data_IF_213052052463
#
_entry.id   IF_213052052463
#
_cell.length_a   1.000
_cell.length_b   1.000
_cell.length_c   1.000
_cell.angle_alpha   90.00
_cell.angle_beta   90.00
_cell.angle_gamma   90.00
#
_symmetry.space_group_name_H-M   'P 1'
#
loop_
_entity.id
_entity.type
_entity.pdbx_description
1 polymer ?
#
# COMPACT_ATOMS: atom_id res chain seq x y z
N UNK A 1 -2.87 -10.96 -26.02
CA UNK A 1 -4.04 -10.73 -24.64
C UNK A 1 -3.11 -10.92 -23.82
N UNK A 2 -3.05 -9.79 -23.06
CA UNK A 2 -2.26 -9.62 -21.91
C UNK A 2 -2.86 -10.20 -20.79
N UNK A 3 -2.53 -11.15 -19.95
CA UNK A 3 -3.11 -12.51 -18.93
C UNK A 3 -3.51 -11.17 -18.09
N UNK A 4 -4.56 -10.84 -17.70
CA UNK A 4 -4.55 -10.25 -16.06
C UNK A 4 -3.72 -10.54 -14.50
N UNK A 5 -3.15 -9.79 -13.82
CA UNK A 5 -2.66 -10.34 -12.94
C UNK A 5 -2.96 -11.44 -11.91
N UNK A 6 -2.47 -12.66 -11.70
CA UNK A 6 -2.63 -13.28 -10.92
C UNK A 6 -3.48 -13.55 -9.54
N UNK A 7 -4.87 -14.07 -9.40
CA UNK A 7 -4.95 -13.91 -7.81
C UNK A 7 -4.07 -14.01 -6.84
N UNK A 8 -2.55 -14.77 -7.15
CA UNK A 8 -1.60 -14.54 -6.07
C UNK A 8 -1.01 -13.61 -6.07
N UNK A 9 -0.57 -12.98 -7.47
CA UNK A 9 0.37 -11.63 -7.44
C UNK A 9 -0.78 -10.47 -6.51
N UNK A 10 -1.81 -10.67 -7.18
CA UNK A 10 -2.82 -9.17 -6.10
C UNK A 10 -2.43 -9.38 -4.51
N UNK A 11 -3.03 -10.32 -3.72
CA UNK A 11 -2.53 -10.83 -2.59
C UNK A 11 -1.04 -10.44 -2.05
N UNK A 12 0.19 -10.84 -2.82
CA UNK A 12 1.21 -10.09 -2.87
C UNK A 12 1.65 -8.88 -2.86
N UNK A 13 0.79 -8.11 -3.46
CA UNK A 13 0.96 -7.11 -3.67
C UNK A 13 0.33 -6.34 -2.10
N UNK A 14 -0.72 -6.84 -2.34
CA UNK A 14 -1.71 -6.10 -1.03
C UNK A 14 -1.31 -6.22 0.22
N UNK A 15 -0.50 -7.52 0.49
CA UNK A 15 0.43 -8.02 1.19
C UNK A 15 1.54 -6.92 2.15
N UNK A 16 2.40 -6.86 0.81
CA UNK A 16 3.60 -6.01 0.71
C UNK A 16 2.65 -4.38 1.17
N UNK A 17 1.94 -3.77 0.27
CA UNK A 17 1.19 -2.43 0.89
C UNK A 17 1.34 -2.34 2.19
N UNK A 18 -0.08 -3.33 2.59
CA UNK A 18 -0.26 -3.34 3.76
C UNK A 18 0.86 -3.10 5.00
N UNK A 19 1.76 -3.81 4.62
CA UNK A 19 3.32 -3.98 5.32
C UNK A 19 3.94 -2.56 5.62
N UNK A 20 4.21 -1.98 4.30
CA UNK A 20 4.39 -0.54 4.17
C UNK A 20 3.69 0.34 4.73
N UNK A 21 2.36 0.32 4.64
CA UNK A 21 1.90 1.35 5.34
C UNK A 21 1.43 0.75 6.89
N UNK A 22 1.58 -0.60 7.13
CA UNK A 22 1.62 -0.36 8.86
C UNK A 22 3.11 -0.20 9.26
N UNK A 23 4.40 -0.40 8.79
CA UNK A 23 5.32 0.30 8.99
C UNK A 23 5.88 2.17 9.24
N UNK A 24 5.30 2.32 8.46
CA UNK A 24 4.96 3.84 8.28
C UNK A 24 3.98 4.18 9.17
N UNK A 25 3.24 3.84 9.70
CA UNK A 25 2.14 4.16 10.45
C UNK A 25 2.82 3.79 12.09
N UNK A 26 3.37 3.37 11.77
CA UNK A 26 4.19 2.45 13.34
C UNK A 26 5.57 3.55 13.17
N UNK A 27 6.16 3.46 12.49
CA UNK A 27 7.22 4.59 12.56
C UNK A 27 6.68 6.33 12.82
N UNK A 28 5.98 6.52 12.55
CA UNK A 28 5.21 8.00 13.04
C UNK A 28 4.51 7.58 14.42
N UNK A 29 3.94 6.86 15.03
CA UNK A 29 3.38 6.59 16.01
C UNK A 29 4.85 6.61 17.23
N UNK A 30 5.95 5.71 16.62
CA UNK A 30 7.33 5.69 17.33
C UNK A 30 8.18 6.87 17.29
N UNK A 31 8.49 7.91 16.41
CA UNK A 31 9.16 8.92 16.12
C UNK A 31 8.52 10.35 16.25
N UNK A 32 6.95 9.97 15.92
CA UNK A 32 6.19 11.63 16.26
C UNK A 32 5.91 11.74 14.94
N UNK A 33 5.04 12.55 14.49
CA UNK A 33 5.16 13.56 13.25
C UNK A 33 6.18 13.91 12.50
N UNK A 34 6.23 13.82 11.22
CA UNK A 34 7.27 14.42 10.64
C UNK A 34 7.95 15.82 10.66
N UNK A 35 8.69 16.21 11.29
CA UNK A 35 8.77 17.56 11.36
C UNK A 35 9.66 18.34 10.42
N UNK A 36 10.70 17.61 9.22
CA UNK A 36 10.92 18.34 8.31
C UNK A 36 10.66 17.61 6.61
N UNK A 37 10.54 19.09 6.07
CA UNK A 37 10.05 18.91 4.45
C UNK A 37 10.04 17.74 3.74
N UNK A 38 11.32 17.11 3.52
CA UNK A 38 11.89 16.18 3.09
C UNK A 38 11.10 14.52 3.60
N UNK A 39 11.09 14.67 5.11
CA UNK A 39 10.87 13.34 5.77
C UNK A 39 9.10 13.53 6.22
N UNK A 40 8.95 14.68 5.48
CA UNK A 40 7.10 15.09 5.18
C UNK A 40 6.25 14.27 3.37
N UNK A 41 7.84 14.53 2.91
CA UNK A 41 7.32 14.13 1.10
C UNK A 41 7.50 13.00 0.89
N UNK A 42 8.43 12.17 1.55
CA UNK A 42 8.67 10.98 1.60
C UNK A 42 7.89 10.07 2.45
N UNK A 43 7.26 10.27 3.48
CA UNK A 43 6.33 9.33 4.22
C UNK A 43 5.12 9.89 2.97
N UNK A 44 4.37 11.18 2.83
CA UNK A 44 3.47 11.29 2.00
C UNK A 44 3.58 10.33 0.43
N UNK A 45 4.37 10.34 0.26
CA UNK A 45 4.65 9.54 -1.40
C UNK A 45 4.38 8.60 -0.98
N UNK A 46 5.40 8.38 -0.26
CA UNK A 46 5.51 6.28 0.14
C UNK A 46 4.02 5.59 0.99
N UNK A 47 3.10 6.48 1.48
CA UNK A 47 1.87 6.63 2.28
C UNK A 47 0.93 6.70 0.70
N UNK A 48 0.58 7.68 -0.17
CA UNK A 48 -0.06 7.67 -0.81
C UNK A 48 0.42 6.40 -2.42
N UNK A 49 0.97 5.64 -2.59
CA UNK A 49 1.80 4.65 -3.25
C UNK A 49 1.29 3.17 -2.16
N UNK A 50 2.13 3.51 -1.19
CA UNK A 50 1.66 1.67 -0.65
C UNK A 50 -0.21 2.24 -0.18
N UNK A 51 -0.86 3.10 -0.06
CA UNK A 51 -2.36 2.92 0.24
C UNK A 51 -3.08 3.00 -1.25
N UNK A 52 -2.62 3.73 -2.21
CA UNK A 52 -3.19 3.12 -3.74
C UNK A 52 -3.13 2.11 -4.71
N UNK A 53 -1.86 1.47 -3.74
CA UNK A 53 -1.65 0.06 -4.45
C UNK A 53 -2.20 -0.82 -3.02
N UNK A 54 -2.55 -0.95 -2.11
CA UNK A 54 -3.47 -1.30 -0.94
C UNK A 54 -5.33 -1.29 -1.70
N UNK A 55 -5.43 -0.30 -1.64
CA UNK A 55 -6.90 -0.18 -2.30
C UNK A 55 -7.02 -0.41 -3.76
N UNK A 56 -5.84 -0.34 -4.69
CA UNK A 56 -6.41 -1.03 -5.79
C UNK A 56 -6.43 -2.59 -6.21
N UNK A 57 -5.45 -2.86 -5.35
CA UNK A 57 -4.81 -4.62 -4.89
C UNK A 57 -6.27 -5.30 -4.45
N UNK A 58 -6.81 -4.56 -3.48
CA UNK A 58 -8.20 -4.56 -2.88
C UNK A 58 -9.62 -5.29 -3.28
N UNK A 59 -9.60 -4.09 -4.12
CA UNK A 59 -10.74 -4.00 -4.67
C UNK A 59 -10.58 -4.48 -6.50
N UNK A 60 -9.58 -5.16 -6.88
CA UNK A 60 -9.32 -6.01 -7.77
C UNK A 60 -9.88 -7.62 -7.25
N UNK A 61 -9.26 -7.98 -6.16
CA UNK A 61 -9.50 -8.81 -5.66
C UNK A 61 -10.94 -9.49 -5.25
N UNK A 62 -11.48 -8.48 -4.14
CA UNK A 62 -12.93 -8.09 -4.16
C UNK A 62 -13.73 -8.66 -5.86
N UNK A 63 -13.59 -7.83 -7.20
CA UNK A 63 -14.37 -8.13 -8.17
C UNK A 63 -13.88 -9.51 -7.95
N UNK A 64 -12.59 -9.93 -8.08
CA UNK A 64 -12.51 -11.36 -8.97
C UNK A 64 -13.03 -12.27 -7.74
N UNK A 65 -13.37 -12.05 -6.70
CA UNK A 65 -13.76 -12.91 -6.01
C UNK A 65 -15.84 -13.07 -6.40
N UNK A 66 -16.25 -12.20 -6.42
CA UNK A 66 -17.70 -12.40 -7.53
C UNK A 66 -18.14 -12.69 -8.85
N UNK A 67 -16.72 -13.50 -9.75
CA UNK A 67 -16.94 -14.25 -10.51
C UNK A 67 -16.52 -15.48 -10.22
#
# INVERSE_FOLDING_TARGET
MAAGPSRGELWFRLGISLAGLSLLAAAIAVRGWPRGGAMLEIAGIAGAFFGISAIVSARRLWRQRGR
#
